data_IF_184240571358
#
_entry.id   IF_184240571358
#
_cell.length_a   1.000
_cell.length_b   1.000
_cell.length_c   1.000
_cell.angle_alpha   90.00
_cell.angle_beta   90.00
_cell.angle_gamma   90.00
#
_symmetry.space_group_name_H-M   'P 1'
#
loop_
_entity.id
_entity.type
_entity.pdbx_description
1 polymer ?
#
# COMPACT_ATOMS: atom_id res chain seq x y z
N UNK A 1 -16.10 11.52 15.78
CA UNK A 1 -16.15 12.89 15.63
C UNK A 1 -14.87 12.65 14.27
N UNK A 2 -15.16 12.05 13.28
CA UNK A 2 -14.02 11.38 11.95
C UNK A 2 -13.79 12.92 11.68
N UNK A 3 -12.52 13.04 11.53
CA UNK A 3 -11.54 13.84 10.45
C UNK A 3 -11.48 13.21 9.48
N UNK A 4 -11.92 13.62 8.11
CA UNK A 4 -11.22 12.90 7.03
C UNK A 4 -10.03 13.56 6.48
N UNK A 5 -9.19 13.00 6.09
CA UNK A 5 -7.63 13.55 5.83
C UNK A 5 -7.77 13.14 4.44
N UNK A 6 -8.32 13.98 3.44
CA UNK A 6 -7.96 13.83 1.94
C UNK A 6 -6.41 14.97 1.62
N UNK A 7 -6.07 14.24 1.21
CA UNK A 7 -5.14 14.93 0.02
C UNK A 7 -5.25 15.97 -0.33
N UNK A 8 -5.12 17.30 0.85
CA UNK A 8 -4.84 18.96 -0.01
C UNK A 8 -3.80 19.04 -0.42
N UNK A 9 -3.42 19.57 -1.57
CA UNK A 9 -2.68 20.16 -2.28
C UNK A 9 -1.92 21.36 -1.76
N UNK A 10 -0.70 21.92 -1.62
CA UNK A 10 -0.46 22.66 -0.52
C UNK A 10 -0.50 24.42 -1.68
N UNK A 11 -1.42 25.27 -1.83
CA UNK A 11 -1.90 26.53 -2.21
C UNK A 11 -0.62 27.73 -1.14
N UNK A 12 0.38 27.64 -1.46
CA UNK A 12 0.77 29.11 -1.22
C UNK A 12 0.78 29.67 -2.42
N UNK A 13 0.02 31.56 -1.93
CA UNK A 13 0.17 32.46 -2.48
C UNK A 13 1.41 33.16 -3.11
N UNK A 14 2.08 33.56 -3.94
CA UNK A 14 3.05 34.82 -3.67
C UNK A 14 1.61 35.65 -4.78
N UNK A 15 1.10 36.87 -4.36
CA UNK A 15 0.76 37.76 -4.74
C UNK A 15 1.75 38.75 -5.32
N UNK A 16 1.54 39.11 -6.43
CA UNK A 16 2.43 40.41 -7.00
C UNK A 16 1.08 41.38 -7.77
N UNK A 17 1.14 42.80 -6.54
CA UNK A 17 -0.20 43.58 -7.57
C UNK A 17 0.28 44.15 -8.81
N UNK A 18 -0.43 44.33 -9.95
CA UNK A 18 -0.37 45.29 -10.51
C UNK A 18 -1.59 46.19 -10.62
N UNK A 19 -1.17 47.60 -10.43
CA UNK A 19 -1.75 49.26 -9.73
C UNK A 19 -2.57 49.18 -10.80
N UNK A 20 -3.78 49.41 -10.55
CA UNK A 20 -4.66 50.86 -11.23
C UNK A 20 -3.88 51.70 -11.15
N UNK A 21 -4.06 52.62 -12.72
CA UNK A 21 -3.86 53.60 -13.34
C UNK A 21 -4.68 54.23 -13.64
N UNK A 22 -6.27 54.89 -12.43
CA UNK A 22 -6.95 55.99 -13.07
C UNK A 22 -5.98 56.91 -13.95
N UNK A 23 -6.61 57.99 -15.12
CA UNK A 23 -6.56 59.22 -15.19
C UNK A 23 -7.85 59.70 -15.59
N UNK A 24 -8.06 60.57 -14.20
CA UNK A 24 -9.44 61.55 -14.71
C UNK A 24 -8.82 62.54 -15.46
N UNK A 25 -10.05 63.06 -16.46
CA UNK A 25 -10.37 64.52 -16.66
C UNK A 25 -11.71 64.93 -16.84
N UNK A 26 -11.98 65.91 -15.63
CA UNK A 26 -13.47 66.20 -15.87
C UNK A 26 -13.49 66.90 -17.32
N UNK A 27 -14.61 66.99 -17.28
CA UNK A 27 -15.63 68.77 -17.80
C UNK A 27 -17.00 68.46 -17.70
N UNK A 28 -17.15 69.67 -17.34
CA UNK A 28 -18.99 70.07 -17.06
C UNK A 28 -19.20 70.29 -18.58
N UNK A 29 -20.27 70.59 -18.98
CA UNK A 29 -21.58 71.16 -19.56
C UNK A 29 -23.03 71.21 -19.99
N UNK A 30 -23.81 71.28 -19.36
CA UNK A 30 -25.36 71.38 -20.28
C UNK A 30 -24.91 72.80 -20.92
N UNK A 31 -25.71 72.88 -22.42
CA UNK A 31 -27.32 73.40 -21.71
C UNK A 31 -28.24 73.03 -22.76
N UNK A 32 -29.29 73.06 -22.65
CA UNK A 32 -30.64 73.04 -23.67
C UNK A 32 -30.72 73.86 -24.83
N UNK A 33 -31.56 73.79 -25.71
CA UNK A 33 -32.66 74.29 -26.67
C UNK A 33 -32.43 73.75 -27.93
N UNK A 34 -33.10 73.47 -28.63
CA UNK A 34 -34.09 73.04 -29.89
C UNK A 34 -33.70 74.86 -30.45
N UNK A 35 -33.42 74.44 -31.71
CA UNK A 35 -33.97 74.79 -33.48
C UNK A 35 -33.70 74.59 -34.02
N UNK A 36 -34.78 74.73 -34.74
CA UNK A 36 -34.71 73.64 -36.54
C UNK A 36 -33.94 75.08 -37.36
N UNK A 37 -34.12 73.87 -38.63
CA UNK A 37 -33.92 74.61 -39.70
C UNK A 37 -32.21 74.59 -40.43
N UNK A 38 -31.82 73.80 -40.95
CA UNK A 38 -31.05 74.13 -42.22
C UNK A 38 -30.95 72.65 -43.24
N UNK A 39 -32.21 72.69 -43.77
CA UNK A 39 -31.73 71.32 -45.07
C UNK A 39 -30.91 71.93 -45.98
N UNK A 40 -30.24 71.00 -46.76
CA UNK A 40 -29.16 71.19 -47.62
C UNK A 40 -27.64 71.24 -47.09
N UNK A 41 -27.04 70.29 -46.65
CA UNK A 41 -25.66 69.99 -47.05
C UNK A 41 -25.45 68.41 -47.13
N UNK A 42 -26.29 67.52 -47.47
CA UNK A 42 -25.73 66.22 -48.03
C UNK A 42 -25.77 66.44 -48.86
N UNK A 43 -24.15 66.27 -49.46
CA UNK A 43 -23.36 65.94 -50.94
C UNK A 43 -22.02 65.46 -50.85
N UNK A 44 -21.07 65.74 -49.87
CA UNK A 44 -19.95 65.78 -50.07
C UNK A 44 -18.67 65.22 -48.92
N UNK A 45 -19.05 65.06 -47.82
CA UNK A 45 -18.16 64.31 -46.43
C UNK A 45 -19.08 62.79 -46.43
N UNK A 46 -19.30 62.50 -46.85
CA UNK A 46 -20.11 60.71 -46.86
C UNK A 46 -19.35 60.12 -47.34
N UNK A 47 -18.70 60.84 -48.52
CA UNK A 47 -17.56 59.28 -49.46
C UNK A 47 -16.04 59.33 -48.64
N UNK A 48 -15.64 60.36 -47.91
CA UNK A 48 -14.44 60.25 -47.39
C UNK A 48 -14.34 59.19 -46.17
N UNK A 49 -15.74 59.06 -45.51
CA UNK A 49 -15.83 58.81 -44.20
C UNK A 49 -15.74 57.03 -44.77
N UNK A 50 -16.97 56.75 -46.12
CA UNK A 50 -16.41 55.43 -46.34
C UNK A 50 -15.50 54.83 -46.95
N UNK A 51 -14.76 55.60 -47.71
CA UNK A 51 -13.19 55.34 -47.96
C UNK A 51 -12.15 54.90 -46.94
N UNK A 52 -12.19 55.62 -45.65
CA UNK A 52 -11.53 55.00 -44.51
C UNK A 52 -11.80 54.10 -43.74
N UNK A 53 -13.26 53.12 -43.78
CA UNK A 53 -13.68 52.64 -43.28
C UNK A 53 -13.37 50.84 -44.14
N UNK A 54 -13.28 51.32 -45.40
CA UNK A 54 -12.32 50.21 -46.61
C UNK A 54 -11.19 49.66 -46.33
N UNK A 55 -10.48 50.81 -45.94
CA UNK A 55 -9.17 50.82 -45.45
C UNK A 55 -8.80 50.33 -44.53
N UNK A 56 -9.38 49.78 -43.45
CA UNK A 56 -9.39 48.92 -42.41
C UNK A 56 -8.81 47.73 -43.08
N UNK A 57 -7.66 46.97 -43.37
CA UNK A 57 -8.03 45.71 -43.07
C UNK A 57 -8.46 44.82 -42.11
N UNK A 58 -9.90 44.40 -42.55
CA UNK A 58 -10.44 43.21 -41.59
C UNK A 58 -8.88 42.51 -41.44
N UNK A 59 -8.76 42.20 -39.90
CA UNK A 59 -7.77 41.59 -39.11
C UNK A 59 -8.43 39.93 -39.53
N UNK A 60 -8.07 40.06 -41.12
CA UNK A 60 -8.53 38.29 -40.93
C UNK A 60 -7.01 37.72 -40.55
N UNK A 61 -7.31 37.16 -39.34
CA UNK A 61 -6.27 35.72 -38.43
C UNK A 61 -6.01 35.05 -40.11
N UNK A 62 -5.05 35.80 -40.37
CA UNK A 62 -4.05 34.70 -41.63
C UNK A 62 -3.62 33.50 -40.44
N UNK A 63 -4.43 32.31 -40.27
CA UNK A 63 -4.22 31.54 -40.13
C UNK A 63 -2.54 30.79 -40.44
N UNK A 64 -1.26 30.88 -40.21
CA UNK A 64 -0.28 30.26 -41.41
C UNK A 64 -0.78 28.86 -41.72
N UNK A 65 -1.46 28.58 -42.28
CA UNK A 65 -1.43 27.32 -42.94
C UNK A 65 0.02 26.71 -43.07
N UNK A 66 0.93 26.22 -42.03
CA UNK A 66 1.98 25.62 -42.25
C UNK A 66 1.94 23.94 -42.80
N UNK A 67 2.48 24.06 -44.23
CA UNK A 67 2.21 22.54 -44.39
C UNK A 67 4.18 22.02 -44.40
N UNK A 68 3.99 20.51 -43.57
CA UNK A 68 5.04 19.93 -43.57
C UNK A 68 5.15 18.79 -44.65
N UNK A 69 6.85 18.85 -45.36
CA UNK A 69 6.78 18.14 -46.26
C UNK A 69 7.05 16.45 -45.75
N UNK A 70 7.26 16.56 -44.05
CA UNK A 70 7.02 15.04 -43.20
C UNK A 70 6.03 14.90 -42.72
N UNK A 71 5.66 14.08 -42.44
CA UNK A 71 4.67 13.68 -41.39
C UNK A 71 5.44 14.56 -39.81
N UNK A 72 4.98 15.39 -38.89
CA UNK A 72 5.95 15.75 -37.69
C UNK A 72 5.07 14.67 -36.96
N UNK A 73 6.55 14.14 -36.55
CA UNK A 73 6.62 13.61 -35.04
C UNK A 73 6.60 13.64 -34.01
N UNK A 74 5.19 13.09 -33.39
CA UNK A 74 4.55 13.75 -32.09
C UNK A 74 5.33 12.07 -30.67
N UNK A 75 4.61 12.25 -29.48
CA UNK A 75 4.83 11.53 -28.21
C UNK A 75 4.31 10.32 -28.51
N UNK A 76 4.25 9.30 -28.35
CA UNK A 76 3.62 7.95 -27.97
C UNK A 76 3.03 8.56 -26.32
N UNK A 77 1.81 8.81 -26.36
CA UNK A 77 0.77 8.26 -25.04
C UNK A 77 1.64 7.33 -24.20
N UNK A 78 1.62 7.88 -22.55
CA UNK A 78 2.24 7.41 -21.57
C UNK A 78 1.55 7.51 -20.00
N UNK A 79 1.94 6.63 -19.08
CA UNK A 79 1.00 7.15 -17.91
C UNK A 79 2.44 7.74 -17.06
N UNK A 80 1.68 8.56 -15.99
CA UNK A 80 2.63 9.54 -14.85
C UNK A 80 1.42 8.98 -13.59
N UNK A 81 2.76 9.23 -12.57
CA UNK A 81 1.86 9.43 -11.05
C UNK A 81 2.27 10.36 -10.18
N UNK A 82 2.97 11.29 -11.20
CA UNK A 82 3.38 12.62 -10.37
C UNK A 82 3.53 13.94 -11.22
N UNK A 83 2.48 13.91 -11.81
CA UNK A 83 1.95 15.80 -12.57
C UNK A 83 2.83 15.33 -14.22
N UNK A 84 3.29 14.34 -14.49
CA UNK A 84 4.31 14.34 -16.17
C UNK A 84 5.63 14.29 -15.72
N UNK A 85 6.11 14.30 -14.52
CA UNK A 85 7.91 14.21 -14.16
C UNK A 85 8.30 12.91 -14.37
N UNK A 86 8.16 11.92 -14.89
CA UNK A 86 8.38 10.78 -14.81
C UNK A 86 7.12 9.89 -15.98
N UNK A 87 7.75 9.27 -17.02
CA UNK A 87 7.20 8.47 -18.18
C UNK A 87 7.31 7.53 -17.81
N UNK A 88 6.26 6.77 -17.82
CA UNK A 88 5.72 5.12 -17.69
C UNK A 88 5.58 4.66 -18.61
N UNK A 89 6.57 4.11 -19.34
CA UNK A 89 6.18 3.46 -20.75
C UNK A 89 6.22 2.07 -21.09
N UNK A 90 6.36 1.04 -19.57
CA UNK A 90 6.33 -0.21 -19.30
C UNK A 90 5.00 -0.40 -18.45
N UNK A 91 4.65 -1.67 -18.34
CA UNK A 91 3.96 -1.94 -16.85
C UNK A 91 4.26 -2.07 -15.62
N UNK A 92 5.23 -2.26 -15.78
CA UNK A 92 5.84 -2.59 -14.50
C UNK A 92 6.00 -1.65 -13.18
N UNK A 93 5.91 -0.27 -14.20
CA UNK A 93 5.46 1.22 -13.57
C UNK A 93 4.53 1.13 -12.27
N UNK A 94 3.42 0.11 -12.56
CA UNK A 94 2.16 0.09 -11.92
C UNK A 94 2.46 -0.70 -10.91
N UNK A 95 3.50 -1.87 -10.58
CA UNK A 95 3.62 -2.77 -9.86
C UNK A 95 4.40 -2.17 -8.84
N UNK A 96 4.67 -1.32 -8.45
CA UNK A 96 5.02 -0.55 -7.55
C UNK A 96 4.46 -0.09 -5.70
N UNK A 97 5.05 -0.54 -4.54
CA UNK A 97 4.42 -0.14 -3.80
C UNK A 97 4.78 1.24 -2.87
N UNK A 98 4.22 1.68 -2.08
CA UNK A 98 4.35 2.91 -1.26
C UNK A 98 4.07 2.49 0.31
N UNK A 99 5.38 2.61 1.10
CA UNK A 99 5.15 2.01 2.32
C UNK A 99 5.46 3.62 3.39
N UNK A 100 4.49 3.71 4.73
CA UNK A 100 4.43 4.80 5.35
C UNK A 100 6.07 4.96 5.53
N UNK A 101 6.08 6.67 5.97
CA UNK A 101 7.28 7.33 6.35
C UNK A 101 8.51 7.22 5.30
N UNK A 102 8.39 6.54 4.07
CA UNK A 102 9.42 5.54 3.25
C UNK A 102 9.25 5.90 1.78
N UNK A 103 10.27 5.48 1.18
CA UNK A 103 10.32 5.45 -0.42
C UNK A 103 9.63 4.65 -1.14
N UNK A 104 9.08 4.64 -2.22
CA UNK A 104 8.30 4.05 -3.15
C UNK A 104 9.45 2.71 -3.80
N UNK A 105 8.85 1.51 -3.43
CA UNK A 105 9.36 0.55 -4.02
C UNK A 105 9.36 -0.44 -5.10
N UNK A 106 10.08 -0.26 -6.07
CA UNK A 106 9.26 -0.76 -7.38
C UNK A 106 9.95 -2.08 -7.48
N UNK A 107 9.17 -3.10 -8.67
CA UNK A 107 9.38 -4.49 -8.96
C UNK A 107 10.80 -4.02 -9.57
N UNK A 108 11.25 -3.68 -9.65
CA UNK A 108 13.28 -3.25 -10.50
C UNK A 108 13.33 -2.85 -11.68
N UNK A 109 12.66 -3.37 -12.31
CA UNK A 109 12.59 -3.18 -13.65
C UNK A 109 12.78 -1.59 -14.07
N UNK A 110 11.68 -1.08 -13.64
CA UNK A 110 11.47 0.45 -13.66
C UNK A 110 12.29 1.87 -12.43
N UNK A 111 12.82 0.82 -12.29
CA UNK A 111 13.98 1.67 -11.06
C UNK A 111 14.76 2.67 -11.18
N UNK A 112 15.44 2.54 -12.38
CA UNK A 112 16.40 3.86 -13.15
C UNK A 112 15.27 5.03 -13.08
N UNK A 113 13.52 4.70 -12.91
CA UNK A 113 12.71 6.26 -13.33
C UNK A 113 12.79 6.50 -11.94
N UNK A 114 12.93 5.76 -10.90
CA UNK A 114 13.01 6.64 -9.37
C UNK A 114 14.26 6.72 -9.06
N UNK A 115 14.81 7.48 -9.06
CA UNK A 115 16.34 7.50 -8.47
C UNK A 115 16.68 7.15 -6.86
N UNK A 116 15.70 7.48 -6.21
CA UNK A 116 15.68 7.79 -4.63
C UNK A 116 15.15 5.96 -4.51
N UNK A 117 15.22 5.72 -4.77
CA UNK A 117 13.72 4.00 -4.72
C UNK A 117 14.71 2.75 -4.71
N UNK A 118 13.94 2.26 -3.92
CA UNK A 118 14.93 0.91 -3.10
C UNK A 118 14.11 -0.48 -4.21
N UNK A 119 14.95 -1.03 -5.04
CA UNK A 119 14.49 -2.21 -5.93
C UNK A 119 14.38 -3.41 -4.82
N UNK A 120 13.13 -4.30 -4.53
CA UNK A 120 12.36 -4.81 -4.28
C UNK A 120 13.39 -5.69 -4.47
N UNK A 121 14.15 -6.38 -3.03
CA UNK A 121 14.69 -7.81 -2.88
C UNK A 121 13.96 -8.61 -2.25
N UNK A 122 12.85 -8.83 -1.60
CA UNK A 122 11.79 -9.40 -0.44
C UNK A 122 11.96 -10.82 -0.82
N UNK A 123 11.86 -11.93 -0.42
CA UNK A 123 11.65 -13.30 -0.26
C UNK A 123 10.95 -13.43 1.34
N UNK A 124 10.69 -15.17 1.23
CA UNK A 124 10.18 -15.69 2.23
C UNK A 124 11.12 -15.33 3.57
N UNK A 125 12.44 -15.44 3.16
CA UNK A 125 13.63 -15.49 4.33
C UNK A 125 13.97 -14.24 4.40
N UNK A 126 13.97 -13.21 3.43
CA UNK A 126 14.59 -11.48 3.71
C UNK A 126 13.05 -11.07 3.35
N UNK A 127 11.90 -10.73 4.28
CA UNK A 127 10.72 -9.79 3.85
C UNK A 127 11.11 -8.47 4.10
N UNK A 128 10.34 -7.79 3.67
CA UNK A 128 10.17 -6.53 3.36
C UNK A 128 9.84 -6.32 5.34
N UNK A 129 10.09 -5.49 6.47
CA UNK A 129 10.01 -4.89 7.48
C UNK A 129 9.26 -3.92 7.16
N UNK A 130 8.07 -3.62 8.15
CA UNK A 130 6.81 -2.79 7.77
C UNK A 130 7.80 -1.53 8.82
N UNK A 131 7.80 0.20 8.71
CA UNK A 131 8.63 0.74 9.06
C UNK A 131 8.07 0.95 10.92
N UNK A 132 6.75 1.03 11.50
CA UNK A 132 6.67 0.96 12.21
C UNK A 132 5.74 -0.30 12.75
N UNK A 133 5.39 -0.37 14.01
CA UNK A 133 4.54 -1.36 14.88
C UNK A 133 3.37 -1.39 14.76
N UNK A 134 2.34 -0.28 14.39
CA UNK A 134 1.31 0.52 14.61
C UNK A 134 0.98 0.24 12.87
N UNK A 135 1.93 -0.30 11.92
CA UNK A 135 1.32 -0.33 10.49
C UNK A 135 0.28 -1.18 10.40
N UNK A 136 -0.32 -1.23 9.02
CA UNK A 136 -1.62 -1.90 8.56
C UNK A 136 -1.87 -2.02 7.55
N UNK A 137 -2.87 -3.03 6.54
CA UNK A 137 -2.78 -2.92 5.34
C UNK A 137 -3.07 -1.98 4.81
N UNK A 138 -3.59 -1.10 5.03
CA UNK A 138 -4.08 0.31 4.73
C UNK A 138 -2.64 1.38 4.20
N UNK A 139 -1.54 1.02 5.01
CA UNK A 139 -0.49 1.85 5.14
C UNK A 139 0.67 1.50 4.24
N UNK A 140 0.27 -0.03 3.41
CA UNK A 140 0.78 -0.33 2.34
C UNK A 140 0.14 0.05 1.25
N UNK A 141 0.47 1.10 0.41
CA UNK A 141 -0.43 1.70 -0.73
C UNK A 141 0.19 1.24 -1.84
N UNK A 142 -0.94 0.97 -2.93
CA UNK A 142 -0.58 0.72 -4.54
C UNK A 142 -1.24 1.79 -5.00
N UNK A 143 -0.90 1.40 -6.66
CA UNK A 143 -1.64 2.13 -7.48
C UNK A 143 -2.95 1.91 -7.49
N UNK A 144 -3.73 0.69 -7.08
CA UNK A 144 -4.85 0.40 -6.83
C UNK A 144 -5.98 1.48 -6.05
N UNK A 145 -6.74 1.99 -6.12
CA UNK A 145 -7.26 2.88 -4.77
C UNK A 145 -8.14 1.72 -4.11
N UNK A 146 -8.30 2.33 -2.80
CA UNK A 146 -9.23 1.89 -2.24
C UNK A 146 -10.55 0.97 -2.43
N UNK A 147 -11.37 2.38 -3.10
CA UNK A 147 -12.54 1.96 -3.41
C UNK A 147 -12.69 1.39 -4.43
N UNK A 148 -11.11 0.84 -5.38
CA UNK A 148 -11.56 -0.22 -6.21
C UNK A 148 -10.83 -1.51 -6.09
N UNK A 149 -10.46 -1.31 -5.00
CA UNK A 149 -9.91 -2.85 -3.98
C UNK A 149 -10.68 -3.96 -4.28
N UNK A 150 -10.23 -5.50 -4.42
CA UNK A 150 -8.94 -6.07 -5.32
C UNK A 150 -8.45 -5.32 -6.35
N UNK A 151 -9.28 -4.40 -7.17
CA UNK A 151 -8.84 -4.41 -9.01
C UNK A 151 -9.57 -2.91 -9.68
N UNK A 152 -8.59 -2.26 -10.60
CA UNK A 152 -8.80 -1.15 -11.23
C UNK A 152 -8.52 -1.51 -12.80
N UNK A 153 -9.67 -1.03 -13.67
CA UNK A 153 -9.26 -0.31 -15.08
C UNK A 153 -7.87 0.35 -14.93
N UNK A 154 -7.48 0.24 -16.33
CA UNK A 154 -6.63 1.11 -16.69
C UNK A 154 -6.99 2.43 -17.24
N UNK A 155 -8.34 2.18 -17.83
CA UNK A 155 -9.53 3.36 -18.36
C UNK A 155 -9.80 4.22 -17.05
N UNK A 156 -10.08 3.70 -15.96
CA UNK A 156 -10.46 4.29 -15.04
C UNK A 156 -9.25 5.30 -14.56
N UNK A 157 -8.07 4.35 -14.57
CA UNK A 157 -6.62 5.49 -13.95
C UNK A 157 -6.09 6.68 -15.07
N UNK A 158 -6.64 6.49 -16.03
CA UNK A 158 -6.31 7.10 -17.08
C UNK A 158 -7.48 8.50 -17.40
N UNK A 159 -8.70 8.27 -16.78
CA UNK A 159 -9.77 8.84 -16.43
C UNK A 159 -9.80 10.20 -15.34
N UNK A 160 -10.41 11.00 -15.18
CA UNK A 160 -10.88 11.66 -13.68
C UNK A 160 -11.76 10.66 -12.42
N UNK A 161 -11.06 10.69 -11.20
CA UNK A 161 -10.39 11.96 -10.57
C UNK A 161 -8.56 11.89 -11.07
N UNK A 162 -8.13 10.41 -11.33
CA UNK A 162 -7.05 10.22 -11.60
C UNK A 162 -5.60 10.44 -12.77
N UNK A 163 -6.25 10.77 -13.82
CA UNK A 163 -5.81 11.69 -14.95
C UNK A 163 -4.48 11.03 -15.19
N UNK A 164 -3.98 9.68 -15.03
CA UNK A 164 -2.73 9.58 -15.22
C UNK A 164 -2.13 8.93 -16.57
N UNK A 165 -3.41 8.99 -17.71
CA UNK A 165 -2.76 9.17 -19.41
C UNK A 165 -2.38 10.15 -19.15
N UNK A 166 -1.24 10.64 -20.08
CA UNK A 166 -0.34 11.92 -20.76
C UNK A 166 -0.04 11.63 -22.31
N UNK A 167 -0.22 12.44 -23.05
CA UNK A 167 0.63 12.52 -24.41
C UNK A 167 1.10 14.12 -23.91
N UNK A 168 2.38 14.10 -24.68
CA UNK A 168 3.07 15.61 -24.74
C UNK A 168 2.73 16.62 -25.72
N UNK A 169 2.09 15.65 -26.92
CA UNK A 169 1.28 16.56 -28.46
C UNK A 169 0.14 17.52 -27.78
N UNK A 170 -0.38 17.54 -27.05
CA UNK A 170 -1.24 18.32 -25.90
C UNK A 170 -2.92 17.85 -26.19
N UNK A 171 -3.58 17.89 -25.29
CA UNK A 171 -5.04 17.80 -25.24
C UNK A 171 -6.16 16.58 -25.55
N UNK A 172 -5.12 15.55 -26.05
CA UNK A 172 -6.00 14.92 -26.56
C UNK A 172 -6.80 13.56 -25.28
N UNK A 173 -7.99 13.32 -24.97
CA UNK A 173 -8.45 12.72 -24.23
C UNK A 173 -7.72 10.72 -24.58
N UNK A 174 -7.34 10.75 -23.39
CA UNK A 174 -6.42 9.40 -23.42
C UNK A 174 -7.21 7.92 -23.28
N UNK A 175 -7.80 7.37 -24.21
CA UNK A 175 -8.31 5.85 -23.62
C UNK A 175 -6.91 4.77 -23.34
N UNK A 176 -7.92 3.73 -22.59
CA UNK A 176 -7.21 2.82 -22.29
C UNK A 176 -7.41 1.33 -22.04
N UNK A 177 -6.93 0.49 -22.80
CA UNK A 177 -7.10 -0.90 -22.07
C UNK A 177 -6.37 -1.96 -21.46
N UNK A 178 -6.82 -2.56 -20.54
CA UNK A 178 -6.20 -3.13 -19.24
C UNK A 178 -6.90 -3.24 -17.78
N UNK A 179 -6.36 -4.23 -16.97
CA UNK A 179 -6.52 -4.56 -15.66
C UNK A 179 -5.57 -4.61 -15.02
N UNK A 180 -5.51 -3.58 -13.29
CA UNK A 180 -4.40 -4.39 -12.64
C UNK A 180 -5.08 -5.12 -11.12
N UNK A 181 -4.65 -6.07 -10.65
CA UNK A 181 -5.10 -6.79 -9.60
C UNK A 181 -4.59 -6.63 -8.66
N UNK A 182 -4.90 -6.88 -7.26
CA UNK A 182 -4.10 -7.13 -6.31
C UNK A 182 -4.69 -8.78 -5.31
N UNK A 183 -3.61 -8.93 -4.88
CA UNK A 183 -3.83 -10.63 -4.07
C UNK A 183 -2.95 -10.88 -2.78
N UNK A 184 -3.60 -10.20 -2.14
CA UNK A 184 -2.82 -10.86 -0.63
C UNK A 184 -2.60 -12.83 -0.05
N UNK A 185 -1.61 -13.38 0.10
CA UNK A 185 -1.85 -14.29 1.16
C UNK A 185 -0.92 -14.73 2.15
N UNK A 186 -1.31 -14.82 3.40
CA UNK A 186 -0.74 -15.29 4.44
C UNK A 186 1.31 -16.25 4.31
N UNK A 187 1.48 -16.25 5.31
CA UNK A 187 2.43 -17.20 4.98
C UNK A 187 2.26 -18.69 4.76
N UNK A 188 1.28 -19.24 4.93
CA UNK A 188 0.56 -20.30 4.82
C UNK A 188 -0.09 -20.71 3.12
N UNK A 189 -0.13 -19.88 2.30
CA UNK A 189 -0.76 -19.46 1.34
C UNK A 189 -2.22 -19.05 0.89
N UNK A 190 -2.34 -19.06 1.83
CA UNK A 190 -4.19 -18.58 2.09
C UNK A 190 -4.49 -17.32 1.90
N UNK A 191 -5.32 -17.26 0.61
CA UNK A 191 -6.14 -15.79 0.34
C UNK A 191 -6.74 -15.23 1.40
N UNK A 192 -5.81 -13.74 1.08
CA UNK A 192 -6.67 -12.97 2.40
C UNK A 192 -7.03 -11.61 1.85
N UNK A 193 -7.30 -11.90 0.56
CA UNK A 193 -7.66 -10.47 0.16
C UNK A 193 -8.71 -9.82 0.47
N UNK A 194 -9.78 -10.44 0.51
CA UNK A 194 -11.38 -10.52 1.20
C UNK A 194 -11.09 -10.06 2.31
N UNK A 195 -10.22 -10.25 3.32
CA UNK A 195 -10.02 -10.29 4.42
C UNK A 195 -9.51 -8.59 4.64
N UNK A 196 -8.41 -8.42 4.02
CA UNK A 196 -8.07 -7.16 3.97
C UNK A 196 -8.98 -5.68 3.40
N UNK A 197 -9.44 -6.30 2.39
CA UNK A 197 -10.80 -5.54 1.76
C UNK A 197 -11.67 -4.62 2.96
N UNK A 198 -12.34 -6.21 4.02
CA UNK A 198 -12.85 -6.24 5.10
C UNK A 198 -12.72 -4.98 6.05
N UNK A 199 -11.04 -5.58 6.53
CA UNK A 199 -10.25 -4.80 7.70
C UNK A 199 -9.04 -4.13 7.31
N UNK A 200 -8.91 -3.17 6.09
CA UNK A 200 -7.93 -2.76 5.64
C UNK A 200 -6.82 -1.96 6.82
N UNK A 201 -7.29 -1.08 7.81
CA UNK A 201 -6.66 -0.68 9.12
C UNK A 201 -6.53 -2.25 10.22
N UNK A 202 -6.64 -2.93 10.10
CA UNK A 202 -6.01 -4.36 10.41
C UNK A 202 -4.59 -4.37 10.82
N UNK A 203 -4.35 -4.52 12.18
CA UNK A 203 -2.42 -4.80 12.09
C UNK A 203 -2.19 -5.82 11.58
N UNK A 204 -0.63 -6.03 10.93
CA UNK A 204 -0.19 -7.38 10.35
C UNK A 204 -0.12 -7.85 11.41
N UNK A 205 -0.18 -9.31 11.49
CA UNK A 205 -0.70 -10.14 12.31
C UNK A 205 1.38 -10.86 12.49
N UNK A 206 1.89 -10.93 13.06
CA UNK A 206 3.47 -11.72 12.83
C UNK A 206 3.19 -13.29 12.65
N UNK A 207 2.22 -13.88 13.22
CA UNK A 207 1.94 -15.34 12.82
C UNK A 207 1.77 -15.89 11.89
N UNK A 208 1.25 -14.75 10.85
CA UNK A 208 0.39 -14.88 9.79
C UNK A 208 1.89 -14.56 8.45
N UNK A 209 2.81 -14.02 9.03
CA UNK A 209 3.77 -13.56 8.08
C UNK A 209 5.14 -14.66 7.77
N UNK A 210 5.49 -13.76 6.78
CA UNK A 210 5.88 -12.72 5.61
C UNK A 210 4.26 -12.95 5.13
N UNK A 211 3.35 -11.97 4.62
CA UNK A 211 2.64 -11.98 3.73
C UNK A 211 3.73 -11.97 2.63
N UNK A 212 2.46 -12.06 0.98
CA UNK A 212 2.88 -12.14 0.33
C UNK A 212 1.66 -11.29 -0.55
N UNK A 213 2.31 -9.89 -1.19
CA UNK A 213 1.16 -9.19 -1.94
C UNK A 213 1.74 -8.97 -3.30
N UNK A 214 0.96 -9.59 -4.08
CA UNK A 214 0.81 -9.56 -6.01
C UNK A 214 0.20 -8.70 -6.81
N UNK A 215 0.34 -8.01 -7.07
CA UNK A 215 0.54 -7.46 -8.17
C UNK A 215 0.26 -7.61 -9.20
N UNK A 216 -0.77 -7.68 -10.22
CA UNK A 216 -0.57 -7.88 -11.51
C UNK A 216 -1.29 -7.52 -12.37
N UNK A 217 -0.78 -7.05 -13.58
CA UNK A 217 -1.44 -6.14 -14.89
C UNK A 217 -1.33 -6.84 -15.86
N UNK A 218 -2.41 -6.73 -16.59
CA UNK A 218 -2.71 -7.63 -18.14
C UNK A 218 -2.06 -6.64 -18.86
N UNK A 219 -2.30 -7.02 -20.57
CA UNK A 219 -1.82 -6.25 -21.45
C UNK A 219 -2.58 -5.13 -21.60
N UNK A 220 -1.84 -4.35 -22.08
CA UNK A 220 -2.45 -2.88 -21.78
C UNK A 220 -2.37 -1.96 -23.27
N UNK A 221 -3.45 -1.17 -23.61
CA UNK A 221 -2.95 -0.14 -24.84
C UNK A 221 -3.37 1.40 -24.25
N UNK A 222 -2.38 2.26 -24.84
CA UNK A 222 -2.98 3.65 -24.43
C UNK A 222 -3.04 4.20 -25.94
N UNK A 223 -4.30 5.13 -26.18
CA UNK A 223 -4.01 5.91 -27.18
C UNK A 223 -5.08 6.89 -27.16
N UNK A 224 -4.57 7.77 -27.94
CA UNK A 224 -5.19 9.17 -28.27
C UNK A 224 -5.97 9.43 -29.89
N UNK A 225 -6.39 9.79 -30.23
CA UNK A 225 -7.34 10.48 -31.10
C UNK A 225 -6.34 10.84 -31.82
N UNK A 226 -5.62 11.72 -31.63
CA UNK A 226 -4.51 12.24 -32.21
C UNK A 226 -3.11 12.33 -32.03
N UNK A 227 -1.98 12.11 -32.89
CA UNK A 227 -0.78 11.98 -32.55
C UNK A 227 -0.16 10.98 -33.68
N UNK A 228 1.32 11.26 -33.74
CA UNK A 228 1.77 10.19 -34.47
C UNK A 228 3.34 10.13 -33.57
N UNK A 229 3.25 8.71 -32.87
CA UNK A 229 2.62 7.61 -32.65
C UNK A 229 1.09 8.18 -32.41
N UNK A 230 0.01 7.86 -32.41
CA UNK A 230 -1.15 7.70 -31.32
C UNK A 230 -1.44 6.60 -30.38
N UNK A 231 -0.28 5.46 -30.10
CA UNK A 231 -0.40 4.40 -29.90
C UNK A 231 0.79 4.06 -28.65
N UNK A 232 0.57 3.57 -27.28
CA UNK A 232 1.41 3.18 -26.66
C UNK A 232 0.76 1.92 -26.10
N UNK A 233 1.93 0.42 -26.43
CA UNK A 233 1.55 -0.99 -26.05
C UNK A 233 2.32 -1.07 -24.81
N UNK A 234 1.61 -2.12 -23.69
CA UNK A 234 2.22 -2.67 -22.26
C UNK A 234 2.01 -4.09 -23.05
N UNK A 235 3.55 -4.40 -22.20
CA UNK A 235 3.12 -6.46 -21.89
C UNK A 235 3.02 -6.46 -20.75
N UNK A 236 2.06 -7.55 -20.53
CA UNK A 236 1.52 -7.42 -19.00
C UNK A 236 2.60 -8.60 -18.20
N UNK A 237 2.36 -8.12 -16.62
CA UNK A 237 3.48 -8.38 -16.02
C UNK A 237 2.71 -8.49 -14.14
N UNK A 238 3.66 -9.84 -13.60
CA UNK A 238 3.35 -9.58 -12.55
C UNK A 238 4.70 -9.14 -11.61
N UNK A 239 4.33 -8.97 -10.08
CA UNK A 239 5.24 -9.08 -9.18
C UNK A 239 4.97 -8.76 -7.65
N UNK A 240 5.91 -9.60 -6.96
CA UNK A 240 5.91 -10.23 -5.74
C UNK A 240 6.09 -9.87 -4.23
N UNK A 241 5.72 -8.70 -3.38
CA UNK A 241 6.14 -8.85 -2.68
C UNK A 241 6.33 -9.63 -0.91
N UNK A 242 7.38 -9.25 -0.49
CA UNK A 242 7.55 -10.05 0.79
C UNK A 242 7.32 -9.35 2.12
N UNK A 243 6.14 -9.25 2.97
CA UNK A 243 5.95 -8.46 3.64
C UNK A 243 5.83 -8.60 5.31
N UNK A 244 6.81 -8.03 6.72
CA UNK A 244 6.53 -8.92 7.75
C UNK A 244 6.07 -7.95 8.36
N UNK A 245 5.11 -7.15 9.38
CA UNK A 245 5.05 -6.45 10.50
C UNK A 245 6.65 -5.61 11.46
N UNK A 246 6.55 -4.92 11.61
CA UNK A 246 7.97 -4.67 12.22
C UNK A 246 7.40 -5.09 14.18
N UNK A 247 8.33 -5.50 14.89
CA UNK A 247 8.23 -6.30 16.09
C UNK A 247 8.72 -5.70 17.10
N UNK A 248 7.67 -4.60 18.22
CA UNK A 248 8.66 -4.75 19.55
C UNK A 248 8.49 -5.90 20.54
N UNK A 249 7.83 -6.69 20.80
CA UNK A 249 7.69 -8.25 21.49
C UNK A 249 7.27 -9.37 20.82
N UNK A 250 8.34 -10.03 21.16
CA UNK A 250 8.42 -11.58 20.62
C UNK A 250 7.24 -12.39 21.06
N UNK A 251 6.89 -13.54 20.21
CA UNK A 251 4.97 -14.00 20.66
C UNK A 251 5.22 -15.20 20.30
N UNK A 252 4.50 -16.45 21.07
CA UNK A 252 4.30 -17.71 20.71
C UNK A 252 2.88 -17.75 19.51
N UNK A 253 3.49 -18.23 18.23
CA UNK A 253 2.17 -18.73 17.46
C UNK A 253 1.44 -19.74 17.80
N UNK A 254 2.40 -20.97 18.13
CA UNK A 254 1.70 -22.25 18.06
C UNK A 254 2.38 -22.97 19.20
N UNK A 255 1.40 -23.84 19.67
CA UNK A 255 2.08 -24.90 20.36
C UNK A 255 2.02 -26.51 20.00
N UNK A 256 2.79 -26.61 19.30
CA UNK A 256 2.55 -27.99 19.00
C UNK A 256 2.91 -29.36 19.22
N UNK A 257 1.91 -30.20 19.41
CA UNK A 257 1.91 -31.50 19.77
C UNK A 257 2.70 -32.31 18.59
N UNK A 258 2.49 -33.51 19.03
CA UNK A 258 2.70 -34.66 17.63
C UNK A 258 1.45 -34.52 16.72
N UNK A 259 1.93 -34.39 15.61
CA UNK A 259 1.35 -34.12 14.27
C UNK A 259 0.66 -35.20 13.27
N UNK A 260 0.93 -36.14 14.10
CA UNK A 260 0.76 -37.52 13.05
C UNK A 260 -0.74 -37.71 12.82
N UNK A 261 -1.73 -37.30 13.73
CA UNK A 261 -2.96 -37.26 13.29
C UNK A 261 -3.60 -35.86 13.56
N UNK A 262 -3.06 -34.92 12.75
CA UNK A 262 -3.22 -33.58 12.43
C UNK A 262 -3.98 -33.20 11.27
N UNK A 263 -4.35 -33.73 10.35
CA UNK A 263 -4.69 -33.35 9.40
C UNK A 263 -6.14 -34.04 8.85
N UNK A 264 -6.77 -33.97 7.73
CA UNK A 264 -7.90 -34.68 6.97
C UNK A 264 -9.14 -34.49 8.32
N UNK A 265 -10.04 -35.28 8.24
CA UNK A 265 -10.92 -36.16 8.99
C UNK A 265 -10.88 -35.74 10.47
N UNK A 266 -9.20 -35.74 10.93
CA UNK A 266 -8.96 -35.49 12.40
C UNK A 266 -8.43 -34.23 12.78
N UNK A 267 -8.16 -33.54 11.88
CA UNK A 267 -7.72 -31.57 11.99
C UNK A 267 -9.13 -31.10 12.86
N UNK A 268 -8.27 -30.41 13.42
CA UNK A 268 -9.58 -29.86 14.32
C UNK A 268 -9.67 -28.15 13.58
N UNK A 269 -10.14 -27.68 14.34
CA UNK A 269 -11.28 -26.47 14.07
C UNK A 269 -10.34 -25.57 12.82
N UNK A 270 -10.03 -24.65 12.03
CA UNK A 270 -9.24 -24.25 11.31
C UNK A 270 -8.56 -22.82 12.43
N UNK A 271 -9.72 -22.44 13.33
CA UNK A 271 -9.08 -21.17 14.35
C UNK A 271 -8.21 -21.81 15.12
N UNK A 272 -8.64 -22.99 15.83
CA UNK A 272 -7.51 -23.43 16.82
C UNK A 272 -6.43 -24.35 15.93
N UNK A 273 -6.76 -24.94 14.81
CA UNK A 273 -5.78 -25.80 14.68
C UNK A 273 -4.85 -25.20 13.38
N UNK A 274 -3.78 -25.36 12.86
CA UNK A 274 -2.85 -25.54 11.74
C UNK A 274 -2.19 -27.19 12.01
N UNK A 275 -2.64 -27.78 10.72
CA UNK A 275 -1.90 -29.20 10.41
C UNK A 275 -0.32 -28.97 10.07
N UNK A 276 0.13 -28.27 9.87
CA UNK A 276 1.66 -27.98 9.85
C UNK A 276 2.30 -27.45 11.01
N UNK A 277 1.33 -26.98 12.21
CA UNK A 277 2.40 -26.31 13.37
C UNK A 277 1.38 -26.61 14.53
N UNK A 278 0.08 -27.08 14.63
CA UNK A 278 -0.28 -27.40 15.41
C UNK A 278 -1.48 -26.74 16.13
N UNK A 279 -1.71 -26.15 17.94
CA UNK A 279 -2.14 -25.54 18.33
C UNK A 279 -2.03 -23.84 18.02
N UNK A 280 -3.12 -23.21 17.63
CA UNK A 280 -3.19 -21.52 17.36
C UNK A 280 -2.98 -21.48 19.09
N UNK A 281 -2.32 -20.15 19.38
CA UNK A 281 -2.34 -19.53 20.91
C UNK A 281 -3.97 -19.04 20.47
N UNK A 282 -4.05 -19.03 21.57
CA UNK A 282 -6.00 -18.49 21.53
C UNK A 282 -5.76 -16.86 22.73
N UNK A 283 -6.55 -17.47 23.63
CA UNK A 283 -6.62 -15.77 24.76
C UNK A 283 -5.47 -16.08 26.12
N UNK A 284 -4.12 -15.56 25.96
CA UNK A 284 -3.22 -15.52 26.82
C UNK A 284 -3.90 -15.10 28.22
N UNK A 285 -4.96 -14.87 28.55
CA UNK A 285 -5.60 -14.38 30.14
C UNK A 285 -6.37 -15.72 30.31
N UNK A 286 -6.84 -16.59 29.80
CA UNK A 286 -7.26 -17.84 29.47
C UNK A 286 -6.74 -19.32 29.08
N UNK A 287 -5.72 -19.72 30.36
CA UNK A 287 -5.15 -20.72 29.91
C UNK A 287 -6.07 -21.77 29.43
N UNK A 288 -7.33 -21.83 30.27
CA UNK A 288 -8.27 -23.17 29.90
C UNK A 288 -8.59 -22.95 28.44
N UNK A 289 -8.92 -21.95 27.35
CA UNK A 289 -8.83 -22.01 25.83
C UNK A 289 -7.69 -22.41 25.44
N UNK A 290 -6.22 -22.42 25.67
CA UNK A 290 -5.06 -22.66 25.03
C UNK A 290 -4.65 -24.14 24.91
N UNK A 291 -3.91 -25.26 24.44
CA UNK A 291 -3.18 -25.75 24.36
C UNK A 291 -1.67 -25.85 25.37
N UNK A 292 -1.65 -27.06 26.22
CA UNK A 292 -2.30 -28.06 26.73
C UNK A 292 -3.07 -27.90 27.93
N UNK A 293 -4.50 -28.57 28.03
CA UNK A 293 -4.67 -28.24 29.54
C UNK A 293 -4.30 -29.60 30.12
N UNK A 294 -4.16 -30.61 30.08
CA UNK A 294 -3.54 -31.93 30.36
C UNK A 294 -1.87 -31.72 30.32
N UNK A 295 -1.34 -32.82 31.00
CA UNK A 295 -0.17 -33.56 30.83
C UNK A 295 0.38 -34.58 31.92
N UNK A 296 1.45 -35.45 31.34
CA UNK A 296 2.04 -36.22 32.24
C UNK A 296 3.60 -36.17 32.07
N UNK A 297 4.32 -36.70 33.13
CA UNK A 297 5.76 -36.93 33.43
C UNK A 297 6.60 -37.21 31.89
N UNK A 298 7.30 -36.36 31.37
CA UNK A 298 7.96 -36.23 30.18
C UNK A 298 6.98 -36.04 29.03
N UNK A 299 6.35 -35.63 29.03
CA UNK A 299 5.02 -34.97 28.38
C UNK A 299 5.90 -34.34 27.36
N UNK A 300 6.13 -33.68 26.13
CA UNK A 300 6.36 -32.28 25.64
C UNK A 300 5.61 -32.15 24.15
N UNK A 301 5.66 -30.89 24.66
CA UNK A 301 5.45 -30.06 23.04
C UNK A 301 6.29 -28.71 22.71
N UNK A 302 6.19 -28.48 21.16
CA UNK A 302 6.70 -27.44 21.09
C UNK A 302 6.24 -25.66 21.14
N UNK A 303 7.02 -25.20 21.39
CA UNK A 303 6.81 -23.71 21.24
C UNK A 303 7.19 -23.36 19.91
N UNK A 304 5.92 -22.66 18.80
CA UNK A 304 7.20 -21.98 17.67
C UNK A 304 6.65 -20.42 17.99
N UNK A 305 7.72 -20.02 18.42
CA UNK A 305 8.31 -18.36 18.69
C UNK A 305 8.65 -17.89 17.59
N UNK A 306 7.99 -16.29 17.49
CA UNK A 306 8.26 -15.45 16.05
C UNK A 306 9.18 -13.96 16.82
N UNK A 307 10.16 -13.28 16.27
CA UNK A 307 10.91 -12.37 16.63
C UNK A 307 11.81 -12.70 17.57
N UNK A 308 11.86 -14.27 18.41
CA UNK A 308 12.89 -14.56 19.53
C UNK A 308 13.44 -15.90 18.81
N UNK A 309 14.42 -16.18 19.78
CA UNK A 309 15.04 -17.35 19.00
C UNK A 309 15.15 -17.94 20.28
N UNK A 310 15.35 -19.39 20.43
CA UNK A 310 15.18 -20.41 21.46
C UNK A 310 16.09 -20.00 22.28
N UNK A 311 17.40 -19.75 22.10
CA UNK A 311 18.48 -19.23 22.82
C UNK A 311 17.83 -18.03 24.18
N UNK A 312 17.41 -17.11 23.52
CA UNK A 312 16.77 -16.11 24.07
C UNK A 312 16.06 -16.11 25.28
N UNK A 313 15.01 -17.07 24.77
CA UNK A 313 14.06 -17.66 25.71
C UNK A 313 13.96 -18.44 26.46
N UNK A 314 15.30 -19.43 26.35
CA UNK A 314 15.69 -19.91 27.70
C UNK A 314 16.35 -19.28 28.94
N UNK A 315 17.33 -18.38 28.08
CA UNK A 315 18.13 -17.45 28.80
C UNK A 315 17.74 -16.60 29.63
N UNK A 316 15.91 -16.25 29.04
CA UNK A 316 15.29 -15.51 30.19
C UNK A 316 14.47 -16.17 31.31
N UNK A 317 13.98 -17.65 30.79
CA UNK A 317 13.01 -18.16 31.69
C UNK A 317 13.54 -19.25 32.62
N UNK A 318 15.41 -19.22 32.01
CA UNK A 318 15.67 -20.65 32.47
C UNK A 318 15.59 -21.74 31.87
N UNK A 319 16.31 -23.09 32.30
CA UNK A 319 16.07 -24.31 32.04
C UNK A 319 14.79 -24.90 32.53
N UNK A 320 14.77 -24.72 33.60
CA UNK A 320 13.98 -25.39 34.68
C UNK A 320 12.80 -24.10 35.09
N UNK A 321 11.63 -23.88 34.89
CA UNK A 321 10.47 -23.28 35.34
C UNK A 321 9.93 -23.70 36.07
N UNK A 322 9.28 -23.14 37.12
CA UNK A 322 8.78 -23.41 38.57
C UNK A 322 7.18 -22.97 38.17
N UNK A 323 6.27 -23.11 38.52
CA UNK A 323 4.87 -23.25 38.41
C UNK A 323 4.65 -22.04 39.13
N UNK A 324 3.59 -20.93 38.81
CA UNK A 324 3.27 -19.35 39.85
C UNK A 324 1.83 -19.78 40.48
N UNK A 325 1.42 -20.54 39.99
CA UNK A 325 0.37 -21.35 40.83
C UNK A 325 0.75 -23.18 40.71
N UNK A 326 -0.24 -23.97 41.93
CA UNK A 326 0.08 -25.10 42.06
C UNK A 326 1.00 -25.62 42.20
N UNK A 327 1.38 -26.85 42.83
CA UNK A 327 2.81 -27.90 43.27
C UNK A 327 2.93 -29.29 42.33
N UNK A 328 4.17 -29.69 42.44
CA UNK A 328 4.54 -30.86 41.97
C UNK A 328 4.66 -31.07 40.85
N UNK A 329 5.12 -30.11 39.62
CA UNK A 329 5.13 -30.04 38.03
C UNK A 329 6.15 -29.03 37.75
N UNK A 330 7.31 -29.11 37.37
CA UNK A 330 7.85 -28.22 36.67
C UNK A 330 7.75 -28.49 35.09
N UNK A 331 8.32 -27.32 34.43
CA UNK A 331 8.94 -27.18 32.85
C UNK A 331 10.12 -27.31 32.69
N UNK A 332 10.80 -28.41 31.92
CA UNK A 332 12.06 -28.04 31.04
C UNK A 332 12.25 -27.72 29.78
N UNK A 333 12.51 -26.76 29.77
CA UNK A 333 12.73 -25.57 28.42
C UNK A 333 14.18 -26.28 27.40
N UNK A 334 13.62 -26.66 26.77
CA UNK A 334 14.95 -27.02 25.66
C UNK A 334 14.99 -26.08 24.21
N UNK A 335 16.04 -26.49 23.52
CA UNK A 335 15.96 -25.97 21.89
C UNK A 335 15.56 -26.96 21.09
N UNK A 336 14.86 -26.82 20.46
CA UNK A 336 14.36 -28.22 19.68
C UNK A 336 15.92 -28.80 18.51
N UNK A 337 15.68 -30.14 18.60
CA UNK A 337 17.09 -30.54 18.20
C UNK A 337 18.44 -29.92 18.53
N UNK A 338 18.66 -29.24 19.63
CA UNK A 338 19.50 -28.22 20.38
C UNK A 338 19.80 -27.17 18.88
N UNK A 339 18.88 -27.09 17.89
CA UNK A 339 19.03 -25.61 17.25
C UNK A 339 18.71 -24.46 18.26
N UNK A 340 19.78 -23.71 18.79
CA UNK A 340 19.70 -22.69 19.88
C UNK A 340 19.61 -20.98 19.21
N UNK A 341 19.75 -21.00 17.89
CA UNK A 341 19.18 -20.31 16.87
C UNK A 341 17.98 -20.08 16.23
N UNK A 342 16.92 -21.19 16.63
CA UNK A 342 16.16 -21.66 15.67
C UNK A 342 14.69 -21.07 16.54
N UNK A 343 13.63 -21.28 15.78
CA UNK A 343 12.39 -20.65 16.66
C UNK A 343 11.82 -21.11 17.47
N UNK A 344 12.18 -22.63 17.61
CA UNK A 344 11.41 -23.31 18.23
C UNK A 344 11.93 -24.34 19.67
N UNK A 345 10.83 -23.78 20.53
CA UNK A 345 11.31 -24.61 22.16
C UNK A 345 10.77 -25.73 22.30
N UNK A 346 11.10 -26.93 22.64
CA UNK A 346 10.33 -27.74 23.28
C UNK A 346 10.51 -27.62 24.70
N UNK A 347 9.29 -28.05 25.22
CA UNK A 347 8.56 -27.32 26.65
C UNK A 347 8.14 -29.09 27.20
N UNK A 348 9.65 -30.01 27.98
CA UNK A 348 9.20 -31.20 28.89
C UNK A 348 8.25 -31.01 30.07
N UNK A 349 6.64 -31.62 30.66
CA UNK A 349 6.74 -31.60 31.68
C UNK A 349 7.27 -32.91 32.71
N UNK A 350 7.81 -32.10 33.96
CA UNK A 350 8.00 -33.01 34.74
C UNK A 350 7.35 -33.03 36.50
N UNK A 351 6.99 -34.23 36.14
CA UNK A 351 6.41 -34.44 37.67
C UNK A 351 6.55 -35.54 38.66
N UNK A 352 5.56 -35.90 39.28
CA UNK A 352 5.65 -37.22 40.11
C UNK A 352 5.70 -38.81 38.93
N UNK A 353 6.63 -39.65 39.39
CA UNK A 353 6.14 -40.91 39.07
C UNK A 353 5.79 -41.94 39.74
N UNK A 354 5.87 -43.19 39.54
CA UNK A 354 5.44 -44.24 40.21
C UNK A 354 6.54 -44.03 41.36
N UNK A 355 7.65 -43.92 41.22
CA UNK A 355 8.90 -44.08 41.72
C UNK A 355 9.02 -42.94 42.86
N UNK A 356 8.43 -41.67 42.60
CA UNK A 356 8.18 -40.52 43.19
C UNK A 356 8.26 -40.56 44.99
N UNK A 357 9.05 -40.49 45.69
CA UNK A 357 8.78 -40.59 47.44
C UNK A 357 7.18 -39.59 47.24
N UNK A 358 7.12 -38.59 46.66
CA UNK A 358 5.54 -37.45 47.06
C UNK A 358 5.20 -37.47 45.42
N UNK A 359 3.58 -38.20 45.66
CA UNK A 359 2.93 -38.36 44.38
C UNK A 359 1.87 -37.11 44.17
N UNK A 360 2.23 -36.47 45.20
CA UNK A 360 0.96 -35.03 45.17
C UNK A 360 1.57 -33.95 44.28
N UNK A 361 0.63 -33.87 43.23
CA UNK A 361 0.68 -32.10 42.36
C UNK A 361 -0.83 -31.94 42.55
N UNK A 362 -1.08 -30.85 42.05
CA UNK A 362 -2.08 -29.94 41.79
C UNK A 362 -1.72 -29.11 40.20
N UNK A 363 -3.03 -28.70 39.78
CA UNK A 363 -3.18 -28.10 38.39
C UNK A 363 -2.20 -27.17 38.77
N UNK A 364 -0.97 -26.58 38.07
CA UNK A 364 -0.22 -25.82 37.90
C UNK A 364 -0.66 -24.92 36.90
N UNK A 365 0.14 -23.76 36.73
CA UNK A 365 0.31 -22.52 35.76
C UNK A 365 1.70 -21.89 36.20
N UNK A 366 1.73 -21.73 34.72
CA UNK A 366 3.17 -21.34 34.36
C UNK A 366 3.05 -20.23 33.69
N UNK A 367 3.80 -19.48 34.20
CA UNK A 367 4.18 -17.98 33.12
C UNK A 367 5.70 -18.05 32.73
N UNK A 368 5.74 -17.66 31.72
CA UNK A 368 7.18 -17.52 30.47
C UNK A 368 6.93 -16.27 29.61
N UNK A 369 8.25 -15.44 30.13
CA UNK A 369 8.78 -14.28 29.79
C UNK A 369 9.42 -14.04 28.53
N UNK A 370 8.58 -13.33 27.80
CA UNK A 370 9.87 -12.72 26.73
C UNK A 370 10.69 -11.12 26.90
N UNK A 371 10.92 -11.01 28.55
CA UNK A 371 11.68 -10.18 28.76
C UNK A 371 12.02 -10.56 30.18
N UNK A 372 13.49 -10.14 30.69
CA UNK A 372 13.93 -10.63 31.85
C UNK A 372 13.17 -9.02 32.96
N UNK A 373 12.89 -8.47 32.41
CA UNK A 373 12.48 -7.04 33.70
C UNK A 373 10.98 -7.53 34.44
N UNK A 374 10.06 -8.35 33.20
CA UNK A 374 8.98 -8.79 33.87
C UNK A 374 8.77 -10.15 34.26
N UNK A 375 9.74 -11.05 35.21
CA UNK A 375 10.29 -12.55 35.52
C UNK A 375 10.47 -11.75 37.14
N UNK A 376 10.57 -10.41 37.10
CA UNK A 376 11.19 -9.49 38.38
C UNK A 376 10.10 -9.32 39.26
#
# INVERSE_FOLDING_TARGET
MSINHTFQQPKNLISLRSLLFNCQSQLFYTPCKRLLSFLKFFSLRLTLFTCIYLLLPANNSIALSATTNKVIQGSAPYLTFDGGATKVTSIEGLLGINLPNSSYIPSGINSALYPNAKVDTSSTDNPIEMPNITDTFADIQTIVPVSNYPEVSLTNLVNAPYNYGRDDDGNGSISATGQLTIKWQDKNGKDITNEVKKQPNKPLNICNSPYKLTLTATNARLWTTYGIPHESRFTGASHSYYIKPNIDKPLVCYAQPNLNYGENEYAGPEEQWDPNHGFKVQDLGNASKNFPTTGANNLYFKLILEGMTARQMIAINGNKVNPVLGKGITLSLSAENNALEGNIVRITLKGPTQNSINKTFHPARFELYSDKAKKT
#
